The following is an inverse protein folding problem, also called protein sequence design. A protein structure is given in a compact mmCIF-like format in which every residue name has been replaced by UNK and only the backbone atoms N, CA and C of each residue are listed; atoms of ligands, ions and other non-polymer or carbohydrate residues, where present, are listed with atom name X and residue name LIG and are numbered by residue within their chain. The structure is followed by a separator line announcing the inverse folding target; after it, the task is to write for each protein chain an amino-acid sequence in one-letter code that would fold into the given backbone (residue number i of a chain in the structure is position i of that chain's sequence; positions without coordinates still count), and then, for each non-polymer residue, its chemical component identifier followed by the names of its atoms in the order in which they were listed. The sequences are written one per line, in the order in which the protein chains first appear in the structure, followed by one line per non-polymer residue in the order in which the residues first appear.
data_IF_045878634495
#
_entry.id   IF_045878634495
#
_cell.length_a   1.000
_cell.length_b   1.000
_cell.length_c   1.000
_cell.angle_alpha   90.00
_cell.angle_beta   90.00
_cell.angle_gamma   90.00
#
_symmetry.space_group_name_H-M   'P 1'
#
loop_
_entity.id
_entity.type
_entity.pdbx_description
1 polymer ?
#
# COMPACT_ATOMS: atom_id res chain seq x y z
N UNK A 1 4.57 12.92 -1.69
CA UNK A 1 3.99 14.19 -2.76
C UNK A 1 5.51 13.87 -3.58
N UNK A 2 5.27 14.98 -4.91
CA UNK A 2 6.64 14.63 -5.47
C UNK A 2 7.72 15.90 -5.71
N UNK A 3 8.90 15.98 -5.42
CA UNK A 3 9.67 16.57 -5.54
C UNK A 3 9.52 18.03 -6.01
N UNK A 4 9.02 18.44 -7.19
CA UNK A 4 8.29 19.39 -7.79
C UNK A 4 6.83 20.07 -6.73
N UNK A 5 6.45 19.25 -5.83
CA UNK A 5 5.66 19.32 -4.87
C UNK A 5 4.21 19.67 -5.72
N UNK A 6 4.11 19.23 -6.84
CA UNK A 6 2.83 19.35 -7.87
C UNK A 6 1.82 18.23 -7.82
N UNK A 7 2.29 17.00 -6.69
CA UNK A 7 1.38 15.82 -6.48
C UNK A 7 1.64 15.91 -5.19
N UNK A 8 0.24 15.04 -4.64
CA UNK A 8 0.43 14.40 -2.84
C UNK A 8 -0.46 13.03 -3.15
N UNK A 9 0.26 12.04 -2.89
CA UNK A 9 -0.52 10.46 -2.77
C UNK A 9 -0.90 10.38 -1.61
N UNK A 10 -1.56 9.89 -1.00
CA UNK A 10 -2.14 8.94 0.05
C UNK A 10 -1.64 7.31 -0.43
N UNK A 11 -1.27 7.08 0.17
CA UNK A 11 -0.55 5.40 -0.26
C UNK A 11 -1.58 4.72 0.54
N UNK A 12 -2.56 4.01 -0.37
CA UNK A 12 -2.92 2.79 0.33
C UNK A 12 -2.35 1.30 -0.08
N UNK A 13 -2.06 0.03 0.96
CA UNK A 13 -1.25 -0.68 0.73
C UNK A 13 -2.24 -1.45 -0.40
N UNK A 14 -1.18 -2.22 -0.98
CA UNK A 14 -1.83 -3.32 -2.46
C UNK A 14 -2.53 -2.90 -3.29
N UNK A 15 -2.67 -1.46 -3.15
CA UNK A 15 -3.32 -0.51 -4.20
C UNK A 15 -2.66 0.38 -5.12
N UNK A 16 -1.42 -0.74 -6.35
CA UNK A 16 -0.63 -0.29 -6.85
C UNK A 16 0.26 0.79 -6.03
N UNK A 17 0.58 0.70 -4.94
CA UNK A 17 1.76 1.88 -4.38
C UNK A 17 2.94 2.02 -4.99
N UNK A 18 3.31 1.14 -5.45
CA UNK A 18 4.74 0.81 -5.72
C UNK A 18 4.64 1.28 -7.30
N UNK A 19 3.60 1.01 -8.30
CA UNK A 19 3.61 1.86 -9.69
C UNK A 19 3.53 3.31 -9.79
N UNK A 20 2.33 3.60 -8.62
CA UNK A 20 2.42 5.35 -8.54
C UNK A 20 3.91 5.70 -7.98
N UNK A 21 4.28 5.15 -7.24
CA UNK A 21 5.60 5.75 -6.53
C UNK A 21 7.09 6.15 -7.68
N UNK A 22 6.68 4.87 -8.80
CA UNK A 22 7.92 4.97 -9.87
C UNK A 22 7.25 5.97 -10.77
N UNK A 23 6.00 6.30 -11.10
CA UNK A 23 5.62 7.23 -11.89
C UNK A 23 5.85 8.29 -11.44
N UNK A 24 5.72 9.02 -10.18
CA UNK A 24 5.70 10.04 -9.31
C UNK A 24 7.41 10.50 -9.42
N UNK A 25 8.33 9.18 -9.21
CA UNK A 25 9.63 9.40 -9.37
C UNK A 25 10.36 9.80 -10.69
N UNK A 26 9.36 9.07 -11.83
CA UNK A 26 9.52 9.54 -12.88
C UNK A 26 9.01 10.72 -13.82
N UNK A 27 8.05 11.48 -12.90
CA UNK A 27 7.67 13.12 -13.20
C UNK A 27 8.80 13.92 -12.67
N UNK A 28 9.42 13.74 -11.59
CA UNK A 28 10.42 14.21 -11.05
C UNK A 28 12.20 14.08 -11.70
N UNK A 29 12.56 13.29 -12.27
CA UNK A 29 13.66 12.68 -12.28
C UNK A 29 13.86 12.33 -14.13
N UNK A 30 12.72 12.34 -14.75
CA UNK A 30 12.51 11.71 -16.10
C UNK A 30 13.26 10.63 -16.40
N UNK A 31 13.55 9.57 -15.10
CA UNK A 31 13.93 8.07 -15.41
C UNK A 31 13.43 7.55 -14.19
N UNK A 32 12.87 5.88 -13.96
CA UNK A 32 12.59 4.90 -13.12
C UNK A 32 13.37 5.25 -12.05
N UNK A 33 12.52 4.95 -11.01
CA UNK A 33 13.63 4.51 -9.70
C UNK A 33 14.41 3.13 -10.10
N UNK A 34 15.96 3.21 -9.87
CA UNK A 34 16.41 1.88 -9.86
C UNK A 34 16.30 1.35 -8.12
N UNK A 35 15.09 0.18 -7.71
CA UNK A 35 15.39 -0.45 -7.11
C UNK A 35 14.11 -0.74 -6.33
N UNK A 36 13.76 -0.92 -5.30
CA UNK A 36 12.40 -0.74 -4.42
C UNK A 36 12.12 0.94 -4.11
N UNK A 37 11.12 1.42 -4.76
CA UNK A 37 11.00 2.53 -4.88
C UNK A 37 10.13 3.19 -3.34
N UNK A 38 9.94 2.19 -2.41
CA UNK A 38 9.51 1.94 -1.01
C UNK A 38 10.66 2.25 0.07
N UNK A 39 11.83 1.61 -0.04
CA UNK A 39 13.29 2.56 -0.13
C UNK A 39 13.50 3.99 0.38
N UNK A 40 14.21 4.15 1.42
CA UNK A 40 14.32 5.50 2.11
C UNK A 40 15.28 6.53 0.90
N UNK A 41 16.15 5.70 0.27
CA UNK A 41 17.13 6.06 -1.07
C UNK A 41 16.26 6.61 -2.13
N UNK A 42 15.11 6.47 -2.10
CA UNK A 42 13.92 7.06 -3.72
C UNK A 42 13.69 8.33 -3.20
N UNK A 43 13.87 8.78 -1.93
CA UNK A 43 13.67 10.41 -1.45
C UNK A 43 12.41 10.57 -1.41
N UNK A 44 11.10 9.72 -1.94
CA UNK A 44 9.69 9.78 -1.88
C UNK A 44 9.53 9.47 -0.25
N UNK A 45 10.29 8.72 0.46
CA UNK A 45 10.36 8.69 2.03
C UNK A 45 10.01 9.33 2.80
N UNK A 46 10.62 10.65 2.54
CA UNK A 46 10.37 11.77 3.32
C UNK A 46 9.53 12.36 3.69
N UNK A 47 8.46 12.32 2.48
CA UNK A 47 6.93 12.98 2.54
C UNK A 47 6.26 11.98 3.69
N UNK A 48 6.62 10.60 4.23
CA UNK A 48 5.46 10.00 5.71
C UNK A 48 6.39 10.61 6.60
N UNK A 49 7.40 11.30 7.00
CA UNK A 49 7.66 12.20 8.00
C UNK A 49 7.23 12.62 8.65
N UNK A 50 6.88 13.14 9.90
CA UNK A 50 5.74 14.14 10.60
C UNK A 50 6.47 15.30 10.20
N UNK A 51 7.66 15.49 9.95
CA UNK A 51 8.43 16.97 9.99
C UNK A 51 8.10 17.68 8.38
N UNK A 52 7.15 16.80 7.52
CA UNK A 52 6.90 16.60 6.49
C UNK A 52 5.17 17.51 6.68
N UNK A 53 4.45 17.19 7.05
CA UNK A 53 3.22 17.12 7.18
C UNK A 53 2.94 18.84 7.35
N UNK A 54 3.82 19.45 7.95
CA UNK A 54 3.10 20.85 7.26
C UNK A 54 2.93 21.62 6.31
N UNK A 55 4.57 21.06 5.10
CA UNK A 55 4.71 21.62 4.51
C UNK A 55 4.02 21.50 3.36
N UNK A 56 2.79 19.40 3.27
CA UNK A 56 2.05 19.08 2.76
C UNK A 56 1.12 19.96 2.88
N UNK A 57 0.68 20.13 3.69
CA UNK A 57 -1.02 20.57 4.52
C UNK A 57 -0.52 22.04 3.80
N UNK A 58 0.21 22.69 3.92
CA UNK A 58 0.16 23.79 3.25
C UNK A 58 0.13 23.94 1.45
N UNK A 59 0.79 22.98 0.77
CA UNK A 59 0.42 23.14 -0.54
C UNK A 59 -0.94 22.49 -1.07
N UNK A 60 -1.29 21.82 0.00
CA UNK A 60 -2.88 20.72 -0.15
C UNK A 60 -4.22 22.70 -0.02
N UNK A 61 -3.71 23.11 1.11
CA UNK A 61 -4.44 24.32 1.16
C UNK A 61 -4.42 25.62 0.13
N UNK A 62 -3.65 25.68 -0.39
CA UNK A 62 -2.74 26.45 -1.34
C UNK A 62 -3.08 26.43 -2.39
N UNK A 63 -3.91 24.91 -2.62
CA UNK A 63 -4.10 24.04 -4.26
C UNK A 63 -3.12 24.59 -5.22
N UNK A 64 -1.44 24.19 -4.61
CA UNK A 64 -0.51 23.90 -4.98
C UNK A 64 -0.40 22.96 -5.58
N UNK A 65 -0.97 21.11 -5.10
CA UNK A 65 -0.53 19.92 -5.21
C UNK A 65 -1.79 19.71 -5.29
N UNK A 66 -1.71 18.69 -6.78
CA UNK A 66 -2.96 18.13 -7.42
C UNK A 66 -2.99 16.67 -5.82
N UNK A 67 -3.92 16.15 -5.29
CA UNK A 67 -4.03 15.42 -3.86
C UNK A 67 -4.83 14.26 -4.68
N UNK A 68 -4.26 12.91 -4.24
CA UNK A 68 -4.92 11.66 -5.05
C UNK A 68 -4.70 10.52 -3.96
N UNK A 69 -5.62 9.25 -4.48
CA UNK A 69 -5.45 8.40 -3.58
C UNK A 69 -5.88 6.95 -4.65
N UNK A 70 -5.43 5.73 -4.33
CA UNK A 70 -5.73 4.72 -5.47
C UNK A 70 -6.38 3.63 -4.26
N UNK A 71 -7.35 2.93 -4.60
CA UNK A 71 -8.34 2.06 -3.74
C UNK A 71 -8.00 0.94 -4.95
N UNK A 72 -8.87 -0.21 -4.31
CA UNK A 72 -8.57 -1.62 -5.24
C UNK A 72 -9.86 -2.36 -4.47
N UNK A 73 -10.54 -2.89 -5.50
CA UNK A 73 -11.21 -4.28 -4.87
C UNK A 73 -11.08 -4.77 -3.85
N UNK A 74 -11.74 -4.73 -2.86
CA UNK A 74 -11.25 -5.28 -1.47
C UNK A 74 -11.04 -6.63 -1.27
N UNK A 75 -11.37 -7.61 -2.45
CA UNK A 75 -11.43 -8.95 -2.24
C UNK A 75 -9.93 -8.91 -3.29
N UNK A 76 -9.49 -8.36 -4.19
CA UNK A 76 -8.26 -8.59 -5.15
C UNK A 76 -6.97 -8.01 -4.21
N UNK A 77 -7.45 -6.70 -3.07
CA UNK A 77 -5.81 -6.43 -2.40
C UNK A 77 -6.20 -7.35 -1.32
N UNK A 78 -7.23 -8.35 -0.66
CA UNK A 78 -6.73 -8.89 0.49
C UNK A 78 -5.80 -10.13 -0.31
N UNK A 79 -6.31 -10.58 -1.36
CA UNK A 79 -5.60 -11.93 -1.88
C UNK A 79 -4.25 -11.51 -2.03
N UNK A 80 -3.94 -10.33 -2.69
CA UNK A 80 -2.95 -9.40 -2.98
C UNK A 80 -1.83 -9.58 -1.53
N UNK A 81 -2.54 -9.00 -0.78
CA UNK A 81 -2.04 -9.35 0.64
C UNK A 81 -1.66 -10.78 1.32
N UNK A 82 -2.34 -11.73 0.88
CA UNK A 82 -2.04 -12.76 1.20
C UNK A 82 -0.87 -13.74 0.68
N UNK A 83 -0.87 -13.21 -1.04
CA UNK A 83 0.78 -13.61 -1.44
C UNK A 83 2.01 -13.05 -0.99
N UNK A 84 1.72 -11.71 -1.23
CA UNK A 84 2.67 -11.51 -0.51
C UNK A 84 3.04 -11.14 0.50
N UNK A 85 2.70 -10.99 1.76
CA UNK A 85 2.67 -10.66 2.83
C UNK A 85 2.95 -12.14 3.78
N UNK A 86 2.10 -12.82 3.31
CA UNK A 86 1.87 -13.84 3.84
C UNK A 86 2.56 -15.15 3.27
N UNK A 87 2.47 -15.57 2.01
CA UNK A 87 3.07 -17.02 0.81
C UNK A 87 4.61 -16.25 0.93
N UNK A 88 4.57 -14.70 0.04
CA UNK A 88 6.23 -14.37 -0.07
C UNK A 88 6.94 -14.35 0.97
N UNK A 89 8.47 -14.29 -0.33
CA UNK A 89 9.39 -14.39 0.42
C UNK A 89 10.19 -12.95 0.09
N UNK A 90 10.39 -12.35 1.50
CA UNK A 90 11.06 -10.85 0.55
C UNK A 90 12.65 -10.69 0.64
N UNK A 91 13.10 -9.99 -0.11
CA UNK A 91 14.49 -9.40 -0.59
C UNK A 91 15.62 -10.34 0.12
N UNK A 92 15.26 -9.55 1.32
CA UNK A 92 16.65 -10.13 2.20
C UNK A 92 16.36 -11.86 2.72
N UNK A 93 15.22 -12.90 1.83
CA UNK A 93 14.96 -14.16 2.52
C UNK A 93 14.44 -14.64 3.32
N UNK A 94 14.00 -13.45 4.06
CA UNK A 94 12.47 -13.57 5.28
C UNK A 94 11.50 -13.13 4.76
N UNK A 95 10.76 -14.16 5.60
CA UNK A 95 8.76 -13.90 5.27
C UNK A 95 8.64 -12.53 5.98
N UNK A 96 7.60 -11.63 5.11
CA UNK A 96 7.33 -10.21 6.27
C UNK A 96 6.43 -10.99 7.69
N UNK A 97 7.27 -10.48 8.68
CA UNK A 97 6.85 -10.89 10.03
C UNK A 97 6.58 -12.04 10.18
N UNK A 98 7.99 -12.69 10.36
CA UNK A 98 8.12 -14.35 10.26
C UNK A 98 7.99 -15.14 11.05
N UNK A 99 7.85 -14.35 12.36
CA UNK A 99 7.37 -14.78 13.89
C UNK A 99 5.72 -15.17 13.59
N UNK A 100 5.09 -14.13 12.54
CA UNK A 100 3.48 -14.48 12.54
C UNK A 100 3.02 -15.90 11.87
N UNK A 101 4.37 -15.97 10.91
CA UNK A 101 4.24 -17.73 10.03
C UNK A 101 3.34 -18.87 11.17
N UNK A 102 4.71 -19.35 12.28
CA UNK A 102 4.00 -20.22 12.90
C UNK A 102 2.96 -20.08 13.72
N UNK A 103 2.35 -19.28 14.02
CA UNK A 103 1.34 -18.67 14.64
C UNK A 103 0.21 -18.93 13.52
N UNK A 104 0.40 -18.59 12.37
CA UNK A 104 -0.76 -18.96 11.33
C UNK A 104 -0.80 -20.00 11.09
N UNK A 105 0.59 -21.18 10.49
CA UNK A 105 0.27 -22.28 10.44
C UNK A 105 -0.40 -23.12 11.84
N UNK A 106 -0.39 -22.97 13.03
CA UNK A 106 -0.77 -23.71 14.23
C UNK A 106 -1.85 -23.16 14.50
N UNK A 107 -2.50 -22.35 14.44
CA UNK A 107 -3.96 -21.99 15.09
C UNK A 107 -4.78 -21.96 13.93
N UNK A 108 -4.69 -21.52 12.73
CA UNK A 108 -5.37 -21.18 11.96
C UNK A 108 -5.27 -22.14 11.00
N UNK A 109 -3.92 -23.20 10.81
CA UNK A 109 -3.84 -24.27 9.73
C UNK A 109 -3.59 -23.78 8.11
N UNK A 110 -2.50 -22.64 8.26
CA UNK A 110 -2.32 -22.01 6.58
C UNK A 110 -1.07 -22.55 6.55
N UNK A 111 -1.21 -23.03 5.30
CA UNK A 111 0.17 -23.49 4.35
C UNK A 111 0.32 -22.32 4.05
N UNK A 112 1.80 -22.24 3.38
CA UNK A 112 2.41 -21.29 2.76
C UNK A 112 3.55 -21.42 1.82
N UNK A 113 3.85 -23.04 1.57
CA UNK A 113 4.83 -23.27 0.29
C UNK A 113 6.18 -23.60 1.24
N UNK A 114 6.29 -24.05 2.33
CA UNK A 114 7.27 -23.98 3.38
C UNK A 114 8.53 -23.03 3.54
N UNK A 115 9.62 -23.03 4.08
CA UNK A 115 10.44 -21.82 4.20
C UNK A 115 11.03 -20.99 3.75
N UNK A 116 11.09 -22.26 2.07
CA UNK A 116 11.36 -21.38 0.80
C UNK A 116 10.13 -20.60 0.16
N UNK A 117 9.31 -20.87 0.36
CA UNK A 117 8.16 -19.99 -0.39
C UNK A 117 7.15 -21.48 -1.27
N UNK A 118 8.46 -22.14 -1.78
CA UNK A 118 8.44 -23.31 -2.92
C UNK A 118 7.89 -24.42 -3.09
N UNK A 119 7.53 -24.76 -1.90
CA UNK A 119 6.75 -26.05 -1.89
C UNK A 119 5.07 -25.95 -2.40
N UNK A 120 4.54 -26.88 -3.24
CA UNK A 120 3.41 -26.65 -3.40
C UNK A 120 2.38 -26.88 -2.20
N UNK A 121 1.56 -26.22 -2.19
CA UNK A 121 0.30 -26.29 -1.12
C UNK A 121 -1.26 -25.99 -1.57
N UNK A 122 -1.96 -26.24 -0.63
CA UNK A 122 -3.52 -25.76 -1.09
C UNK A 122 -3.64 -24.14 -1.21
N UNK A 123 -3.77 -23.65 -2.30
CA UNK A 123 -3.68 -22.25 -2.05
C UNK A 123 -4.89 -21.71 -1.61
N UNK A 124 -5.78 -22.29 -1.93
CA UNK A 124 -7.47 -21.97 -2.27
C UNK A 124 -7.64 -22.08 -0.37
N UNK A 125 -7.88 -23.24 0.14
CA UNK A 125 -7.56 -23.49 1.57
C UNK A 125 -6.76 -22.61 2.48
N UNK A 126 -5.77 -22.36 1.91
CA UNK A 126 -4.95 -21.33 3.02
C UNK A 126 -5.04 -20.16 3.07
N UNK A 127 -5.67 -19.39 1.62
CA UNK A 127 -6.37 -18.26 1.48
C UNK A 127 -7.54 -18.46 2.57
N UNK A 128 -8.69 -19.00 2.32
CA UNK A 128 -10.31 -19.01 2.80
C UNK A 128 -9.14 -19.03 4.76
N UNK A 129 -8.38 -19.86 5.19
CA UNK A 129 -8.25 -19.95 6.24
C UNK A 129 -7.85 -18.30 6.91
N UNK A 130 -7.29 -18.14 6.01
CA UNK A 130 -6.41 -16.18 6.13
C UNK A 130 -7.23 -15.35 6.05
N UNK A 131 -8.63 -15.50 5.55
CA UNK A 131 -9.67 -14.59 5.58
C UNK A 131 -10.12 -14.61 7.23
N UNK A 132 -10.32 -15.97 7.95
CA UNK A 132 -10.27 -16.10 8.80
C UNK A 132 -9.56 -15.33 10.28
N UNK A 133 -8.61 -15.58 10.07
CA UNK A 133 -7.15 -14.44 10.60
C UNK A 133 -7.67 -13.24 10.51
N UNK A 134 -7.87 -12.43 9.22
CA UNK A 134 -7.68 -11.08 8.60
C UNK A 134 -9.31 -10.70 9.69
N UNK A 135 -10.14 -11.57 9.63
CA UNK A 135 -11.60 -11.24 9.89
C UNK A 135 -11.03 -10.59 11.67
N UNK A 136 -10.20 -11.85 11.91
CA UNK A 136 -10.49 -11.71 13.35
C UNK A 136 -9.48 -10.99 14.26
N UNK A 137 -8.55 -10.20 13.60
CA UNK A 137 -7.68 -9.43 13.88
C UNK A 137 -8.43 -7.46 13.34
N UNK A 138 -9.68 -7.40 12.56
CA UNK A 138 -9.89 -6.33 12.12
C UNK A 138 -11.44 -6.51 13.35
N UNK A 139 -11.79 -7.25 13.27
CA UNK A 139 -13.00 -7.37 14.57
C UNK A 139 -13.21 -7.56 15.96
N UNK A 140 -11.71 -8.17 16.25
CA UNK A 140 -11.38 -8.48 17.75
C UNK A 140 -10.37 -7.66 18.23
N UNK A 141 -9.33 -7.45 17.25
CA UNK A 141 -8.14 -7.27 17.25
C UNK A 141 -7.09 -8.04 17.66
N UNK A 142 -7.56 -9.36 18.14
CA UNK A 142 -6.80 -10.33 18.10
C UNK A 142 -6.58 -12.06 16.91
N UNK A 143 -5.48 -12.04 16.94
CA UNK A 143 -4.48 -12.04 17.99
C UNK A 143 -3.36 -11.19 18.11
N UNK A 144 -3.33 -10.25 17.69
CA UNK A 144 -2.94 -9.02 16.82
C UNK A 144 -3.71 -7.94 16.28
N UNK A 145 -3.14 -6.78 16.15
CA UNK A 145 -3.81 -5.37 15.88
C UNK A 145 -3.43 -5.69 13.96
N UNK A 146 -4.94 -5.15 13.36
CA UNK A 146 -4.79 -5.82 12.07
C UNK A 146 -3.54 -4.93 11.22
N UNK A 147 -2.97 -5.72 10.00
CA UNK A 147 -1.99 -4.99 9.68
C UNK A 147 -2.14 -3.87 8.48
N UNK A 148 -1.38 -3.14 7.85
CA UNK A 148 -2.28 -2.27 7.17
C UNK A 148 -2.09 -2.37 5.65
N UNK A 149 -2.15 -3.86 5.22
CA UNK A 149 -1.69 -4.27 4.21
C UNK A 149 -3.41 -5.45 4.00
N UNK A 150 -4.24 -5.50 5.05
CA UNK A 150 -5.36 -6.00 5.17
C UNK A 150 -6.42 -5.37 6.34
N UNK A 151 -6.22 -4.42 6.35
CA UNK A 151 -6.78 -3.47 7.41
C UNK A 151 -8.01 -2.72 6.71
N UNK A 152 -8.79 -2.34 7.08
CA UNK A 152 -10.06 -1.70 6.62
C UNK A 152 -9.57 -0.45 5.51
N UNK A 153 -9.87 0.22 4.10
CA UNK A 153 -9.36 1.14 2.96
C UNK A 153 -9.96 2.51 3.89
N UNK A 154 -11.09 2.47 4.52
CA UNK A 154 -11.46 3.88 5.21
C UNK A 154 -10.64 4.40 6.07
N UNK A 155 -9.80 3.41 6.98
CA UNK A 155 -8.81 3.87 8.16
C UNK A 155 -7.86 4.43 7.30
N UNK A 156 -7.65 4.19 5.89
CA UNK A 156 -6.38 4.97 5.51
C UNK A 156 -6.85 6.40 4.66
N UNK A 157 -7.98 6.61 4.36
CA UNK A 157 -8.87 7.09 3.53
C UNK A 157 -8.89 8.16 4.56
N UNK A 158 -9.54 8.12 5.23
CA UNK A 158 -10.51 8.69 6.72
C UNK A 158 -9.63 10.10 6.76
N UNK A 159 -8.48 9.44 7.21
CA UNK A 159 -7.37 9.95 8.46
C UNK A 159 -7.00 11.34 7.71
N UNK A 160 -6.73 11.20 5.90
CA UNK A 160 -6.45 12.41 5.33
C UNK A 160 -7.65 13.29 5.29
N UNK A 161 -9.00 13.13 4.94
CA UNK A 161 -10.04 13.96 5.16
C UNK A 161 -10.19 14.40 6.44
N UNK A 162 -9.92 13.60 7.64
CA UNK A 162 -10.50 14.32 9.01
C UNK A 162 -9.07 15.65 8.92
N UNK A 163 -8.40 15.40 8.76
CA UNK A 163 -7.17 16.47 9.10
C UNK A 163 -7.48 17.69 7.66
N UNK A 164 -8.86 17.94 7.05
CA UNK A 164 -8.76 18.74 6.33
C UNK A 164 -8.56 18.54 4.76
N UNK A 165 -7.86 17.85 4.62
CA UNK A 165 -7.16 16.82 2.81
C UNK A 165 -8.62 16.62 2.20
N UNK A 166 -8.65 17.06 1.04
CA UNK A 166 -9.49 16.57 0.30
C UNK A 166 -8.49 15.64 -1.24
N UNK A 167 -9.47 14.42 -1.64
CA UNK A 167 -8.86 13.86 -2.89
C UNK A 167 -9.71 14.85 -4.07
N UNK A 168 -8.91 15.83 -5.17
CA UNK A 168 -8.68 15.54 -6.30
C UNK A 168 -9.28 15.00 -6.88
N UNK A 169 -8.60 13.21 -7.35
CA UNK A 169 -8.98 12.35 -7.90
C UNK A 169 -8.86 10.99 -6.94
N UNK A 170 -9.36 10.58 -6.72
CA UNK A 170 -9.63 8.68 -6.51
C UNK A 170 -9.59 7.53 -7.74
N UNK A 171 -8.59 6.55 -8.01
CA UNK A 171 -7.77 5.84 -8.98
C UNK A 171 -8.61 4.84 -8.12
N UNK A 172 -8.92 4.03 -9.49
CA UNK A 172 -9.02 2.72 -9.17
C UNK A 172 -7.85 1.75 -9.68
N UNK A 173 -7.78 0.66 -9.17
CA UNK A 173 -6.59 -0.24 -9.70
C UNK A 173 -7.02 -0.94 -11.13
N UNK A 174 -8.36 -1.10 -10.84
CA UNK A 174 -8.88 -2.02 -12.34
C UNK A 174 -8.80 -0.72 -13.17
N UNK A 175 -8.75 0.07 -13.02
CA UNK A 175 -9.01 1.39 -14.33
C UNK A 175 -7.40 2.31 -14.18
N UNK A 176 -6.28 1.26 -13.90
CA UNK A 176 -5.20 2.47 -13.78
C UNK A 176 -4.78 3.66 -14.49
N UNK A 177 -4.52 2.59 -15.63
CA UNK A 177 -3.62 3.65 -16.32
C UNK A 177 -4.92 5.00 -16.78
N UNK A 178 -5.99 4.59 -16.95
CA UNK A 178 -6.74 6.05 -17.11
C UNK A 178 -6.92 6.51 -16.19
N UNK A 179 -7.00 6.40 -14.97
CA UNK A 179 -6.95 7.11 -13.63
C UNK A 179 -5.86 8.01 -13.84
N UNK A 180 -4.23 7.00 -13.50
CA UNK A 180 -3.61 7.25 -13.52
C UNK A 180 -2.97 9.07 -14.87
N UNK A 181 -3.21 8.68 -15.64
CA UNK A 181 -3.26 9.38 -17.10
C UNK A 181 -4.29 11.24 -16.86
N UNK A 182 -5.98 10.95 -16.04
CA UNK A 182 -6.19 12.09 -15.76
C UNK A 182 -5.52 12.92 -14.57
N UNK A 183 -4.81 11.98 -13.39
CA UNK A 183 -3.77 12.79 -12.44
C UNK A 183 -2.19 13.54 -13.22
N UNK A 184 -2.01 13.07 -14.05
CA UNK A 184 -0.86 13.58 -14.95
C UNK A 184 -1.53 14.64 -15.65
N UNK A 185 -2.76 14.91 -16.61
CA UNK A 185 -3.20 15.63 -17.27
C UNK A 185 -3.53 17.23 -16.21
N UNK A 186 -3.86 16.46 -15.10
CA UNK A 186 -4.59 17.59 -13.96
C UNK A 186 -3.37 18.13 -13.22
N UNK A 187 -2.14 17.43 -12.92
CA UNK A 187 -0.91 18.02 -12.26
C UNK A 187 -0.49 19.39 -12.64
N UNK A 188 -0.55 20.37 -11.09
CA UNK A 188 0.41 21.65 -11.79
C UNK A 188 1.58 21.52 -12.15
N UNK A 189 2.19 22.31 -13.58
CA UNK A 189 3.13 22.07 -14.23
C UNK A 189 4.49 22.97 -13.24
#
# INVERSE_FOLDING_TARGET
MTESESMVYRVVPKCACSSIGQIMFYSDHGRYFDGDIHDATSGLHKWNQPESQPLIEANVAAHKALTFTCVRNPYARILSSFFDKICGIQRNGRRYRGNLVPMLVQKYGIEVGGPDGKQPFDQIASFRRFLLFARDTIRWRRPMEPDIHWSAVSGHVATFIVNGGRYDQILFTEKFDEGMQKVLDAAPT
#
